data_IF_807047600007
#
_entry.id   IF_807047600007
#
_cell.length_a   1.000
_cell.length_b   1.000
_cell.length_c   1.000
_cell.angle_alpha   90.00
_cell.angle_beta   90.00
_cell.angle_gamma   90.00
#
_symmetry.space_group_name_H-M   'P 1'
#
loop_
_entity.id
_entity.type
_entity.pdbx_description
1 polymer ?
#
# COMPACT_ATOMS: atom_id res chain seq x y z
N UNK A 1 -5.87 5.74 -17.95
CA UNK A 1 -5.57 5.30 -16.44
C UNK A 1 -4.17 5.60 -16.34
N UNK A 2 -3.97 6.53 -15.80
CA UNK A 2 -2.74 7.07 -15.34
C UNK A 2 -2.74 7.61 -13.83
N UNK A 3 -1.27 7.39 -13.12
CA UNK A 3 -1.90 8.16 -11.56
C UNK A 3 -2.19 9.65 -12.01
N UNK A 4 -3.17 10.57 -11.36
CA UNK A 4 -3.52 11.88 -11.69
C UNK A 4 -2.16 12.93 -11.79
N UNK A 5 -1.60 14.25 -11.87
CA UNK A 5 -0.98 15.01 -11.53
C UNK A 5 -0.84 15.31 -9.85
N UNK A 6 -2.61 15.68 -9.63
CA UNK A 6 -2.76 15.79 -7.83
C UNK A 6 -2.12 14.51 -7.09
N UNK A 7 -2.29 12.99 -7.43
CA UNK A 7 -1.89 11.99 -6.95
C UNK A 7 -0.58 12.13 -6.53
N UNK A 8 0.55 12.28 -7.59
CA UNK A 8 1.63 12.51 -7.47
C UNK A 8 2.31 13.27 -6.77
N UNK A 9 1.38 14.51 -6.95
CA UNK A 9 1.91 15.98 -6.24
C UNK A 9 1.62 16.11 -4.38
N UNK A 10 0.84 15.08 -4.18
CA UNK A 10 -0.28 14.64 -2.87
C UNK A 10 1.05 13.28 -2.28
N UNK A 11 1.54 12.59 -3.25
CA UNK A 11 2.39 11.12 -2.76
C UNK A 11 3.93 11.48 -2.53
N UNK A 12 4.37 12.37 -3.52
CA UNK A 12 5.77 13.24 -3.16
C UNK A 12 6.03 13.80 -1.48
N UNK A 13 4.80 14.44 -1.29
CA UNK A 13 4.74 15.25 -0.39
C UNK A 13 4.61 14.84 1.06
N UNK A 14 3.69 13.25 0.57
CA UNK A 14 3.42 12.48 1.61
C UNK A 14 4.57 11.26 2.32
N UNK A 15 5.27 11.20 0.90
CA UNK A 15 6.24 10.18 1.33
C UNK A 15 7.47 10.91 2.35
N UNK A 16 7.68 12.04 2.03
CA UNK A 16 8.55 12.91 3.22
C UNK A 16 8.36 12.59 4.56
N UNK A 17 6.89 12.28 4.79
CA UNK A 17 6.87 12.90 6.23
C UNK A 17 5.87 11.59 6.85
N UNK A 18 6.03 10.39 6.17
CA UNK A 18 5.00 9.44 6.72
C UNK A 18 5.14 7.65 4.97
N UNK A 19 5.40 6.87 5.98
CA UNK A 19 5.27 5.55 5.49
C UNK A 19 3.46 5.46 4.64
N UNK A 20 3.73 5.74 3.33
CA UNK A 20 3.22 5.09 2.11
C UNK A 20 2.82 4.16 1.69
N UNK A 21 1.91 3.18 1.55
CA UNK A 21 1.13 2.14 0.99
C UNK A 21 0.21 2.58 0.02
N UNK A 22 0.61 2.03 -1.41
CA UNK A 22 -0.28 2.47 -2.19
C UNK A 22 -1.60 0.94 -2.33
N UNK A 23 -2.33 1.77 -2.30
CA UNK A 23 -4.10 0.92 -3.03
C UNK A 23 -4.69 1.22 -4.17
N UNK A 24 -5.05 0.12 -5.16
CA UNK A 24 -5.81 0.43 -6.37
C UNK A 24 -7.17 0.05 -5.83
N UNK A 25 -8.59 0.77 -5.10
CA UNK A 25 -9.55 0.88 -4.72
C UNK A 25 -10.27 0.36 -5.82
N UNK A 26 -11.36 -0.11 -5.35
CA UNK A 26 -12.73 -0.60 -6.20
C UNK A 26 -11.98 -1.59 -7.29
N UNK A 27 -11.11 -2.56 -7.43
CA UNK A 27 -10.89 -3.58 -8.09
C UNK A 27 -11.37 -4.46 -8.76
N UNK A 28 -12.71 -4.57 -8.03
CA UNK A 28 -14.25 -5.50 -8.76
C UNK A 28 -14.53 -4.49 -10.00
N UNK A 29 -14.01 -3.08 -10.29
CA UNK A 29 -14.40 -2.27 -11.58
C UNK A 29 -13.56 -2.75 -12.44
N UNK A 30 -12.33 -2.95 -12.34
CA UNK A 30 -11.32 -3.56 -13.56
C UNK A 30 -11.49 -5.22 -13.87
N UNK A 31 -10.79 -5.47 -14.99
CA UNK A 31 -10.93 -7.10 -15.31
C UNK A 31 -9.19 -7.23 -14.62
N UNK A 32 -8.74 -8.93 -14.51
CA UNK A 32 -7.71 -9.19 -14.24
C UNK A 32 -6.35 -8.44 -14.92
N UNK A 33 -6.87 -8.47 -16.66
CA UNK A 33 -5.41 -7.68 -17.03
C UNK A 33 -5.74 -6.39 -17.08
N UNK A 34 -6.72 -5.79 -17.21
CA UNK A 34 -6.51 -4.50 -17.01
C UNK A 34 -5.91 -3.80 -15.58
N UNK A 35 -5.99 -4.96 -14.38
CA UNK A 35 -5.72 -4.53 -13.38
C UNK A 35 -4.07 -4.69 -13.16
N UNK A 36 -3.53 -5.53 -13.72
CA UNK A 36 -2.38 -5.71 -13.97
C UNK A 36 -1.48 -4.90 -15.24
N UNK A 37 -2.26 -4.77 -16.31
CA UNK A 37 -1.67 -3.20 -17.32
C UNK A 37 -2.11 -2.39 -15.91
N UNK A 38 -2.83 -1.69 -14.86
CA UNK A 38 -2.40 -0.37 -14.26
C UNK A 38 -1.78 -0.84 -13.38
N UNK A 39 -1.02 -2.01 -12.93
CA UNK A 39 0.03 -2.01 -11.93
C UNK A 39 0.96 -1.52 -12.36
N UNK A 40 1.38 -2.36 -13.56
CA UNK A 40 2.94 -1.91 -14.29
C UNK A 40 2.66 -0.23 -14.61
N UNK A 41 1.74 0.33 -14.96
CA UNK A 41 2.01 1.61 -15.35
C UNK A 41 2.00 2.23 -14.00
N UNK A 42 1.61 2.34 -12.68
CA UNK A 42 2.03 2.68 -11.46
C UNK A 42 2.75 2.82 -11.03
N UNK A 43 3.42 1.79 -11.24
CA UNK A 43 5.00 1.46 -11.03
C UNK A 43 5.97 1.88 -11.91
N UNK A 44 5.98 1.87 -13.48
CA UNK A 44 6.75 3.18 -14.47
C UNK A 44 6.63 4.43 -14.15
N UNK A 45 5.31 4.92 -13.42
CA UNK A 45 5.37 6.54 -12.87
C UNK A 45 5.85 6.78 -11.36
N UNK A 46 5.96 5.75 -10.84
CA UNK A 46 6.33 6.09 -9.69
C UNK A 46 8.29 5.95 -9.46
N UNK A 47 8.30 4.96 -10.23
CA UNK A 47 10.16 5.28 -10.72
C UNK A 47 10.18 5.94 -11.58
N UNK A 48 10.14 6.68 -12.27
CA UNK A 48 9.97 8.13 -13.28
C UNK A 48 10.10 9.27 -12.41
N UNK A 49 8.96 9.56 -11.07
CA UNK A 49 9.05 10.33 -10.44
C UNK A 49 9.75 10.55 -9.23
N UNK A 50 10.66 9.50 -9.05
CA UNK A 50 11.32 9.25 -7.90
C UNK A 50 10.59 8.69 -6.62
N UNK A 51 9.03 8.45 -6.96
CA UNK A 51 8.88 8.70 -5.35
C UNK A 51 8.85 7.53 -4.65
N UNK A 52 9.77 7.59 -3.24
CA UNK A 52 9.74 6.71 -2.40
C UNK A 52 8.93 6.00 -1.77
N UNK A 53 8.36 4.78 -1.42
CA UNK A 53 6.86 4.11 -0.84
C UNK A 53 7.61 2.87 0.06
N UNK A 54 7.12 2.91 0.95
CA UNK A 54 7.11 1.68 1.99
C UNK A 54 6.59 0.05 0.92
N UNK A 55 7.59 -0.87 1.60
CA UNK A 55 8.92 -0.90 2.25
C UNK A 55 10.16 -0.68 1.75
N UNK A 56 10.78 0.29 2.77
CA UNK A 56 12.21 0.88 2.19
C UNK A 56 13.19 0.11 2.01
N UNK A 57 14.54 0.05 1.42
CA UNK A 57 15.68 -0.02 1.25
C UNK A 57 16.50 0.31 2.47
N UNK A 58 16.96 -1.09 3.19
CA UNK A 58 17.78 -0.38 4.14
C UNK A 58 19.24 -1.48 3.66
N UNK A 59 20.20 -1.05 4.36
CA UNK A 59 21.57 -1.86 4.13
C UNK A 59 21.95 -2.73 5.04
N UNK A 60 21.43 -2.49 6.79
CA UNK A 60 21.06 -3.20 7.52
C UNK A 60 19.90 -4.41 7.23
N UNK A 61 18.99 -4.21 6.77
CA UNK A 61 18.14 -5.24 5.97
C UNK A 61 19.00 -6.85 6.18
N UNK A 62 18.73 -8.06 6.99
CA UNK A 62 19.44 -9.13 6.62
C UNK A 62 18.60 -10.27 5.36
N UNK A 63 18.88 -11.07 4.67
CA UNK A 63 18.97 -11.54 3.52
C UNK A 63 17.02 -11.84 3.64
N UNK A 64 16.31 -12.33 4.61
CA UNK A 64 15.33 -12.59 4.78
C UNK A 64 14.25 -11.24 4.54
N UNK A 65 14.78 -10.29 5.32
CA UNK A 65 13.51 -8.98 5.42
C UNK A 65 14.18 -8.31 3.89
N UNK A 66 15.06 -8.60 3.13
CA UNK A 66 15.20 -8.37 1.52
C UNK A 66 14.47 -8.76 0.67
N UNK A 67 14.43 -10.08 0.96
CA UNK A 67 13.35 -11.34 0.35
C UNK A 67 11.65 -10.70 0.43
N UNK A 68 11.69 -10.77 1.50
CA UNK A 68 10.40 -10.01 2.08
C UNK A 68 9.87 -8.99 1.31
N UNK A 69 10.80 -7.86 1.34
CA UNK A 69 10.84 -6.06 1.05
C UNK A 69 10.20 -6.45 -0.21
N UNK A 70 11.21 -7.11 -1.18
CA UNK A 70 11.09 -7.63 -2.57
C UNK A 70 9.65 -8.60 -3.29
N UNK A 71 9.31 -8.99 -2.05
CA UNK A 71 8.21 -9.50 -2.85
C UNK A 71 7.15 -8.96 -2.42
N UNK A 72 7.25 -7.95 -1.40
CA UNK A 72 6.20 -7.09 -1.47
C UNK A 72 5.81 -5.58 -2.41
N UNK A 73 7.11 -5.22 -2.64
CA UNK A 73 7.29 -4.43 -3.98
C UNK A 73 7.11 -4.77 -5.31
N UNK A 74 6.85 -6.03 -5.34
CA UNK A 74 6.20 -7.06 -6.49
C UNK A 74 4.95 -6.35 -6.28
N UNK A 75 4.23 -6.64 -5.57
CA UNK A 75 2.81 -6.99 -5.21
C UNK A 75 1.88 -5.36 -5.66
N UNK A 76 2.92 -4.29 -4.65
CA UNK A 76 2.71 -2.98 -4.60
C UNK A 76 2.15 -2.92 -5.89
N UNK A 77 0.94 -1.82 -5.95
CA UNK A 77 -0.19 -1.25 -5.44
C UNK A 77 -1.13 -2.61 -5.45
N UNK A 78 -1.67 -2.88 -4.14
CA UNK A 78 -2.16 -3.78 -3.80
C UNK A 78 -4.25 -3.17 -4.52
N UNK A 79 -4.40 -4.44 -5.15
CA UNK A 79 -5.68 -4.42 -5.57
C UNK A 79 -6.79 -4.23 -4.77
N UNK A 80 -7.58 -3.93 -4.15
CA UNK A 80 -8.36 -3.85 -2.80
C UNK A 80 -9.88 -3.72 -3.31
N UNK A 81 -11.29 -4.69 -2.61
CA UNK A 81 -11.75 -4.36 -2.48
C UNK A 81 -12.35 -4.34 -1.02
N UNK A 82 -13.28 -3.10 -0.93
CA UNK A 82 -13.58 -2.63 0.49
C UNK A 82 -15.08 -3.60 0.63
N UNK A 83 -15.70 -3.98 1.60
CA UNK A 83 -16.96 -4.10 2.26
C UNK A 83 -16.94 -3.62 4.03
N UNK A 84 -18.57 -2.94 3.99
CA UNK A 84 -18.26 -2.85 5.27
C UNK A 84 -19.59 -4.37 5.58
N UNK A 85 -19.98 -5.02 4.78
CA UNK A 85 -21.30 -5.70 5.11
C UNK A 85 -21.24 -7.02 5.25
N UNK A 86 -21.96 -7.77 6.07
CA UNK A 86 -21.58 -9.74 6.01
C UNK A 86 -22.99 -10.16 4.98
N UNK A 87 -22.27 -11.16 4.08
CA UNK A 87 -23.01 -11.97 3.24
C UNK A 87 -22.72 -13.31 3.87
N UNK A 88 -23.94 -14.24 4.18
CA UNK A 88 -23.32 -15.64 3.62
C UNK A 88 -22.86 -16.19 2.29
N UNK A 89 -21.81 -16.92 2.31
CA UNK A 89 -21.03 -17.55 0.86
C UNK A 89 -21.26 -18.99 1.81
N UNK A 90 -22.05 -20.04 1.11
CA UNK A 90 -21.54 -21.42 1.69
C UNK A 90 -21.91 -22.12 2.97
N UNK A 91 -22.88 -21.24 3.17
CA UNK A 91 -22.98 -21.24 4.71
C UNK A 91 -22.47 -20.77 5.76
N UNK A 92 -21.12 -19.81 5.34
CA UNK A 92 -20.25 -19.12 6.31
C UNK A 92 -20.32 -17.57 5.91
N UNK A 93 -20.75 -16.93 6.99
CA UNK A 93 -20.65 -15.38 6.89
C UNK A 93 -19.23 -14.79 6.86
N UNK A 94 -19.12 -14.11 5.74
CA UNK A 94 -18.02 -13.52 4.89
C UNK A 94 -17.68 -12.02 4.85
N UNK A 95 -17.04 -10.97 4.87
CA UNK A 95 -17.04 -9.66 4.61
C UNK A 95 -16.99 -9.95 2.85
N UNK A 96 -18.06 -9.39 2.33
CA UNK A 96 -18.56 -9.16 0.92
C UNK A 96 -19.21 -8.00 0.10
N UNK A 97 -19.17 -8.07 -0.93
CA UNK A 97 -20.61 -7.25 -1.64
C UNK A 97 -20.67 -7.94 -2.98
N UNK A 98 -22.12 -7.81 -2.60
CA UNK A 98 -23.25 -8.16 -3.99
C UNK A 98 -23.47 -7.19 -4.69
N UNK A 99 -23.00 -8.01 -6.30
CA UNK A 99 -23.24 -7.10 -7.43
C UNK A 99 -24.04 -7.39 -8.36
N UNK A 100 -24.46 -7.20 -9.54
CA UNK A 100 -25.41 -7.68 -10.14
C UNK A 100 -25.03 -8.90 -11.05
N UNK A 101 -23.36 -9.65 -11.19
CA UNK A 101 -22.92 -10.30 -11.91
C UNK A 101 -22.37 -11.54 -10.91
N UNK A 102 -22.76 -11.24 -9.03
CA UNK A 102 -22.38 -12.48 -8.79
C UNK A 102 -22.18 -11.81 -7.41
N UNK A 103 -21.16 -12.45 -6.50
CA UNK A 103 -20.71 -11.99 -4.96
C UNK A 103 -19.37 -12.17 -4.99
N UNK A 104 -18.84 -10.82 -4.25
CA UNK A 104 -17.19 -10.67 -3.96
C UNK A 104 -17.01 -10.78 -2.65
N UNK A 105 -16.36 -11.95 -2.26
CA UNK A 105 -15.47 -12.19 -1.11
C UNK A 105 -14.24 -11.54 -0.92
N UNK A 106 -14.30 -10.53 -0.35
CA UNK A 106 -12.98 -9.49 0.53
C UNK A 106 -12.30 -10.32 0.90
N UNK A 107 -12.37 -11.04 1.92
CA UNK A 107 -11.39 -12.34 2.22
C UNK A 107 -10.81 -13.75 1.33
N UNK A 108 -11.28 -13.58 -0.03
CA UNK A 108 -10.80 -14.38 -0.93
C UNK A 108 -9.62 -13.86 -1.74
N UNK A 109 -9.04 -14.43 -1.58
CA UNK A 109 -7.47 -13.97 -2.21
C UNK A 109 -7.51 -14.29 -4.24
N UNK A 110 -8.45 -15.28 -4.64
CA UNK A 110 -9.00 -15.23 -5.77
C UNK A 110 -9.71 -14.27 -6.34
N UNK A 111 -10.52 -13.47 -5.68
CA UNK A 111 -11.46 -11.83 -6.00
C UNK A 111 -10.62 -10.93 -5.68
N UNK A 112 -9.57 -10.41 -4.33
CA UNK A 112 -8.94 -9.19 -4.11
C UNK A 112 -8.08 -9.37 -3.32
N UNK A 113 -6.88 -8.35 -3.14
CA UNK A 113 -5.67 -8.67 -2.47
C UNK A 113 -5.72 -8.18 -0.86
N UNK A 114 -7.12 -8.01 -0.55
CA UNK A 114 -7.39 -7.33 1.14
C UNK A 114 -6.49 -8.21 1.75
N UNK A 115 -6.58 -9.54 1.64
CA UNK A 115 -5.85 -10.25 2.98
C UNK A 115 -4.50 -10.35 2.61
N UNK A 116 -3.93 -9.64 1.25
CA UNK A 116 -2.47 -9.69 1.62
C UNK A 116 -2.19 -8.24 2.25
N UNK A 117 -2.68 -7.29 1.88
CA UNK A 117 -2.96 -5.90 2.13
C UNK A 117 -3.37 -6.12 4.11
N UNK A 118 -3.46 -6.87 4.42
CA UNK A 118 -3.80 -7.26 6.15
C UNK A 118 -2.72 -7.34 6.86
N UNK A 119 -2.52 -8.56 5.95
CA UNK A 119 -1.29 -9.73 6.26
C UNK A 119 -0.20 -8.62 6.36
N UNK A 120 0.03 -7.93 5.40
CA UNK A 120 1.05 -7.03 5.38
C UNK A 120 1.35 -5.84 6.79
N UNK A 121 0.25 -5.35 6.75
CA UNK A 121 0.22 -4.26 7.82
C UNK A 121 -0.32 -5.04 9.09
N UNK A 122 -1.11 -5.88 10.02
CA UNK A 122 -1.57 -6.33 10.85
C UNK A 122 -0.15 -7.48 11.38
N UNK A 123 0.50 -8.29 10.17
CA UNK A 123 1.48 -9.44 10.84
C UNK A 123 3.06 -9.04 10.06
N UNK A 124 3.53 -9.07 9.20
CA UNK A 124 4.70 -8.89 8.64
C UNK A 124 5.27 -7.56 9.19
N UNK A 125 4.74 -6.48 8.56
CA UNK A 125 5.05 -5.19 8.79
C UNK A 125 5.16 -4.06 9.81
N UNK A 126 4.03 -4.33 10.75
CA UNK A 126 3.14 -3.74 11.52
C UNK A 126 4.26 -3.13 12.53
N UNK A 127 5.53 -3.95 12.91
CA UNK A 127 6.67 -3.01 13.89
C UNK A 127 7.44 -2.16 13.03
N UNK A 128 8.15 -2.92 11.71
CA UNK A 128 8.97 -2.29 11.24
C UNK A 128 8.24 -0.94 10.29
N UNK A 129 7.09 -0.58 10.53
CA UNK A 129 5.99 0.28 10.17
C UNK A 129 5.68 1.64 11.06
N UNK A 130 6.07 1.17 12.55
CA UNK A 130 5.86 2.01 13.81
C UNK A 130 7.79 2.58 13.72
N UNK A 131 8.91 1.43 13.76
CA UNK A 131 10.63 2.31 13.91
C UNK A 131 10.31 2.84 12.76
N UNK A 132 10.38 2.37 11.48
CA UNK A 132 10.17 3.64 10.29
C UNK A 132 10.14 5.06 10.33
N UNK A 133 8.71 5.16 11.18
CA UNK A 133 8.16 6.60 11.64
C UNK A 133 8.80 6.80 12.65
N UNK A 134 8.92 5.88 13.79
CA UNK A 134 9.98 6.90 14.84
C UNK A 134 10.88 7.60 14.49
N UNK A 135 12.07 6.68 13.74
CA UNK A 135 13.41 6.76 13.69
C UNK A 135 13.47 7.83 12.48
N UNK A 136 12.74 7.55 11.68
CA UNK A 136 13.18 8.22 10.35
C UNK A 136 12.15 9.37 10.03
N UNK A 137 11.31 9.26 10.05
CA UNK A 137 9.67 10.52 9.61
C UNK A 137 9.72 11.48 10.68
N UNK A 138 9.77 10.65 12.08
CA UNK A 138 9.53 11.48 13.51
C UNK A 138 10.94 12.68 13.44
N UNK A 139 11.82 11.32 13.44
CA UNK A 139 13.51 12.25 13.49
C UNK A 139 13.73 13.62 12.40
N UNK A 140 13.45 13.14 11.30
CA UNK A 140 13.71 14.23 10.61
C UNK A 140 12.88 15.56 10.79
N UNK A 141 11.54 15.04 11.08
CA UNK A 141 10.47 16.48 11.82
C UNK A 141 11.24 17.26 12.85
N UNK A 142 11.43 16.33 13.67
CA UNK A 142 12.79 16.88 14.88
C UNK A 142 13.47 17.66 14.21
N UNK A 143 14.57 17.08 14.06
CA UNK A 143 15.39 17.73 13.61
C UNK A 143 15.47 19.46 12.78
N UNK A 144 14.49 19.23 11.65
CA UNK A 144 13.33 20.64 11.13
C UNK A 144 13.50 21.80 12.51
N UNK A 145 12.03 21.21 13.51
CA UNK A 145 12.14 22.17 14.08
C UNK A 145 13.14 22.39 14.83
N UNK A 146 14.17 21.46 15.62
CA UNK A 146 15.09 22.31 16.14
C UNK A 146 16.13 23.31 15.54
N UNK A 147 16.41 23.20 14.07
CA UNK A 147 16.97 23.89 13.31
C UNK A 147 16.11 25.58 13.19
N UNK A 148 14.77 24.92 13.07
CA UNK A 148 14.34 26.50 13.06
C UNK A 148 14.24 27.40 14.06
N UNK A 149 14.44 26.53 15.46
CA UNK A 149 14.15 26.95 16.70
C UNK A 149 15.87 28.15 16.78
N UNK A 150 16.59 27.37 16.43
CA UNK A 150 18.32 28.08 16.57
C UNK A 150 18.07 29.41 15.64
N UNK A 151 17.27 29.48 14.43
CA UNK A 151 17.55 30.75 13.29
C UNK A 151 16.56 31.63 13.53
N UNK A 152 15.72 31.63 14.96
CA UNK A 152 14.58 32.37 15.57
C UNK A 152 15.24 33.13 16.83
#
# INVERSE_FOLDING_TARGET
>A
HRLKPIDIQVLKKLSEVVNVVPVIAKSDSMTLEERAAFKARIKEELAFHDIQLYPYESEEDDETECELNRAIKERIPFAVVGSEKNIVVDGKEVRGRRNRWGVINVEDETHCEFVHLRNFLTRSHLQDLIETTAHIHYEAFRTKQLLALKEA
#
